data_IF_402399505992
#
_entry.id   IF_402399505992
#
_cell.length_a   1.000
_cell.length_b   1.000
_cell.length_c   1.000
_cell.angle_alpha   90.00
_cell.angle_beta   90.00
_cell.angle_gamma   90.00
#
_symmetry.space_group_name_H-M   'P 1'
#
loop_
_entity.id
_entity.type
_entity.pdbx_description
1 polymer ?
#
# COMPACT_ATOMS: atom_id res chain seq x y z
N UNK A 1 4.95 7.96 -15.69
CA UNK A 1 4.13 8.30 -17.06
C UNK A 1 2.31 7.86 -16.35
N UNK A 2 2.32 8.66 -14.56
CA UNK A 2 1.14 8.34 -14.09
C UNK A 2 0.20 9.06 -13.28
N UNK A 3 0.63 10.81 -14.71
CA UNK A 3 -0.17 11.38 -14.69
C UNK A 3 -1.56 11.13 -16.09
N UNK A 4 -1.19 9.64 -16.36
CA UNK A 4 -1.97 9.51 -17.62
C UNK A 4 -2.96 8.43 -17.00
N UNK A 5 -2.60 7.69 -16.55
CA UNK A 5 -3.26 5.55 -16.27
C UNK A 5 -3.38 5.45 -14.70
N UNK A 6 -3.90 6.20 -13.91
CA UNK A 6 -4.02 5.58 -12.66
C UNK A 6 -4.76 4.60 -12.57
N UNK A 7 -5.59 3.53 -13.33
CA UNK A 7 -6.46 2.42 -13.34
C UNK A 7 -5.31 1.43 -13.63
N UNK A 8 -4.38 1.68 -14.66
CA UNK A 8 -3.27 0.38 -14.83
C UNK A 8 -2.88 -0.46 -13.52
N UNK A 9 -2.38 0.85 -12.90
CA UNK A 9 -1.59 0.49 -11.39
C UNK A 9 -2.45 -0.32 -10.53
N UNK A 10 -3.82 0.06 -10.33
CA UNK A 10 -4.75 -0.38 -9.98
C UNK A 10 -5.05 -1.45 -10.16
N UNK A 11 -5.20 -1.88 -11.54
CA UNK A 11 -5.70 -3.39 -12.13
C UNK A 11 -4.45 -4.49 -12.03
N UNK A 12 -2.96 -4.21 -12.17
CA UNK A 12 -1.53 -4.92 -11.86
C UNK A 12 -2.35 -4.99 -10.59
N UNK A 13 -2.22 -4.05 -9.49
CA UNK A 13 -2.04 -4.21 -7.85
C UNK A 13 -2.76 -5.57 -7.68
N UNK A 14 -4.30 -5.12 -8.45
CA UNK A 14 -5.23 -6.39 -7.90
C UNK A 14 -4.99 -7.38 -8.48
N UNK A 15 -4.26 -7.51 -9.88
CA UNK A 15 -4.14 -9.00 -10.55
C UNK A 15 -2.89 -9.50 -9.27
N UNK A 16 -1.86 -9.43 -9.17
CA UNK A 16 -0.61 -9.27 -7.94
C UNK A 16 -1.60 -9.75 -6.61
N UNK A 17 -2.52 -8.89 -5.78
CA UNK A 17 -3.29 -9.51 -4.53
C UNK A 17 -3.63 -10.56 -4.94
N UNK A 18 -4.62 -10.63 -6.02
CA UNK A 18 -5.68 -12.08 -6.59
C UNK A 18 -5.03 -13.48 -6.82
N UNK A 19 -3.49 -12.83 -6.98
CA UNK A 19 -2.21 -13.86 -7.24
C UNK A 19 -2.18 -14.84 -5.67
N UNK A 20 -1.93 -13.73 -4.83
CA UNK A 20 -0.96 -14.40 -3.61
C UNK A 20 -1.96 -15.07 -3.35
N UNK A 21 -3.18 -13.97 -2.82
CA UNK A 21 -4.41 -14.66 -2.36
C UNK A 21 -4.72 -16.17 -2.61
N UNK A 22 -4.53 -16.93 -3.52
CA UNK A 22 -4.66 -17.93 -3.59
C UNK A 22 -3.48 -18.67 -2.90
N UNK A 23 -2.60 -18.61 -2.54
CA UNK A 23 -1.12 -19.17 -1.42
C UNK A 23 -1.22 -18.90 -0.50
N UNK A 24 -1.85 -17.87 0.17
CA UNK A 24 -1.49 -16.81 1.73
C UNK A 24 -2.49 -16.14 2.01
N UNK A 25 -2.96 -15.70 3.38
CA UNK A 25 -3.89 -15.43 3.87
C UNK A 25 -3.44 -13.51 3.05
N UNK A 26 -4.02 -13.07 2.63
CA UNK A 26 -3.62 -11.24 1.99
C UNK A 26 -4.79 -10.91 3.10
N UNK A 27 -4.29 -9.66 3.55
CA UNK A 27 -4.85 -8.76 4.20
C UNK A 27 -4.28 -7.27 3.26
N UNK A 28 -5.32 -6.11 2.71
CA UNK A 28 -5.01 -5.11 1.69
C UNK A 28 -5.60 -3.70 2.52
N UNK A 29 -4.60 -3.06 2.53
CA UNK A 29 -4.96 -1.76 3.61
C UNK A 29 -4.71 -0.44 2.03
N UNK A 30 -6.42 -0.15 2.26
CA UNK A 30 -6.12 0.96 0.92
C UNK A 30 -7.54 2.24 1.08
N UNK A 31 -7.32 3.40 0.70
CA UNK A 31 -8.40 4.27 0.41
C UNK A 31 -9.88 3.44 0.60
N UNK A 32 -10.57 4.29 0.61
CA UNK A 32 -12.55 3.60 0.45
C UNK A 32 -12.66 3.52 -0.85
N UNK A 33 -13.17 2.68 -1.08
CA UNK A 33 -13.77 2.05 -2.82
C UNK A 33 -12.20 2.21 -3.39
N UNK A 34 -11.36 1.81 -3.43
CA UNK A 34 -9.94 1.79 -4.30
C UNK A 34 -10.00 0.43 -5.33
N UNK A 35 -10.28 -1.06 -4.05
CA UNK A 35 -10.19 -1.87 -4.91
C UNK A 35 -11.74 -2.46 -5.30
N UNK A 36 -12.47 -2.75 -6.24
CA UNK A 36 -14.14 -3.01 -6.41
C UNK A 36 -14.24 -4.43 -6.93
N UNK A 37 -13.19 -5.22 -7.09
CA UNK A 37 -13.13 -6.14 -7.97
C UNK A 37 -11.55 -7.10 -6.65
N UNK A 38 -11.89 -7.74 -5.50
CA UNK A 38 -10.93 -8.41 -5.19
C UNK A 38 -11.84 -9.39 -4.57
N UNK A 39 -11.26 -10.49 -5.12
CA UNK A 39 -11.67 -12.09 -4.24
C UNK A 39 -11.81 -11.69 -3.02
N UNK A 40 -13.15 -12.97 -2.24
CA UNK A 40 -13.35 -12.80 -1.23
C UNK A 40 -12.89 -13.19 -0.07
N UNK A 41 -11.48 -13.91 -0.26
CA UNK A 41 -10.37 -14.88 0.38
C UNK A 41 -10.00 -12.99 0.98
N UNK A 42 -9.87 -12.28 0.54
CA UNK A 42 -8.66 -11.19 1.01
C UNK A 42 -9.10 -10.53 1.97
N UNK A 43 -8.71 -10.28 3.03
CA UNK A 43 -9.26 -9.25 3.67
C UNK A 43 -9.12 -7.32 3.77
N UNK A 44 -10.11 -6.57 3.23
CA UNK A 44 -9.73 -5.53 2.96
C UNK A 44 -9.91 -4.77 4.51
N UNK A 45 -8.94 -3.42 4.46
CA UNK A 45 -9.04 -2.69 5.63
C UNK A 45 -9.06 -1.68 5.18
N UNK A 46 -10.52 -0.78 4.35
CA UNK A 46 -10.54 0.31 4.03
C UNK A 46 -10.45 1.72 5.11
N UNK A 47 -9.72 2.52 4.39
CA UNK A 47 -9.24 3.84 5.73
C UNK A 47 -9.47 5.26 4.70
N UNK A 48 -10.69 6.08 4.57
CA UNK A 48 -10.44 7.17 3.95
C UNK A 48 -9.38 8.64 4.91
N UNK A 49 -8.98 7.88 5.55
CA UNK A 49 -7.65 9.07 5.88
C UNK A 49 -6.51 8.33 4.81
N UNK A 50 -5.89 7.72 4.06
CA UNK A 50 -5.49 7.30 3.04
C UNK A 50 -5.64 7.77 1.95
N UNK A 51 -6.45 8.60 1.81
CA UNK A 51 -6.46 9.47 0.33
C UNK A 51 -5.36 10.14 0.27
N UNK A 52 -4.52 9.90 -0.98
CA UNK A 52 -3.52 11.05 -1.38
C UNK A 52 -4.15 12.66 -1.46
N UNK A 53 -3.37 13.64 -1.00
CA UNK A 53 -4.06 15.04 -1.88
C UNK A 53 -3.24 15.92 -2.86
N UNK A 54 -3.24 16.40 -3.65
CA UNK A 54 -2.67 16.92 -5.15
C UNK A 54 -2.07 17.98 -4.21
N UNK A 55 -0.55 18.07 -4.82
CA UNK A 55 0.49 18.61 -4.73
C UNK A 55 2.05 17.85 -4.06
N UNK A 56 3.18 18.65 -4.18
CA UNK A 56 4.10 18.02 -4.33
C UNK A 56 4.30 17.82 -2.26
N UNK A 57 3.99 18.94 -1.63
CA UNK A 57 3.79 18.88 -0.63
C UNK A 57 2.98 17.59 0.38
N UNK A 58 2.15 17.61 0.17
CA UNK A 58 0.60 17.28 0.61
C UNK A 58 0.71 15.64 0.02
N UNK A 59 1.20 15.43 -1.15
CA UNK A 59 1.72 13.77 -1.68
C UNK A 59 2.86 13.45 -0.61
N UNK A 60 3.80 14.67 -0.17
CA UNK A 60 4.55 13.31 0.96
C UNK A 60 4.17 13.31 2.17
N UNK A 61 3.92 14.14 2.30
CA UNK A 61 2.82 13.88 4.18
C UNK A 61 1.54 13.18 4.08
N UNK A 62 0.81 12.62 2.92
CA UNK A 62 -0.18 11.61 2.90
C UNK A 62 0.38 10.81 2.73
N UNK A 63 1.53 10.31 1.64
CA UNK A 63 2.64 9.21 2.00
C UNK A 63 2.98 8.82 3.12
N UNK A 64 3.67 9.69 4.05
CA UNK A 64 4.51 9.44 5.34
C UNK A 64 2.81 8.77 6.15
N UNK A 65 2.01 9.43 5.78
CA UNK A 65 0.91 9.00 6.68
C UNK A 65 0.39 7.67 6.55
N UNK A 66 -0.12 7.12 5.24
CA UNK A 66 0.33 5.98 5.14
C UNK A 66 0.94 4.97 5.72
N UNK A 67 2.16 5.06 5.32
CA UNK A 67 3.30 4.27 5.70
C UNK A 67 3.07 4.08 7.54
N UNK A 68 2.66 4.85 7.97
CA UNK A 68 2.45 5.14 9.86
C UNK A 68 0.99 4.18 10.16
N UNK A 69 0.00 4.52 9.41
CA UNK A 69 -0.59 3.56 9.20
C UNK A 69 -0.93 2.58 9.13
N UNK A 70 0.20 2.24 8.23
CA UNK A 70 0.34 0.23 7.70
C UNK A 70 0.99 -0.03 8.86
N UNK A 71 1.95 1.15 9.42
CA UNK A 71 3.20 0.30 10.65
C UNK A 71 2.35 -0.33 11.76
N UNK A 72 1.03 0.59 12.49
CA UNK A 72 0.49 0.42 13.23
C UNK A 72 -0.63 -0.74 12.97
N UNK A 73 -1.29 -0.98 11.68
CA UNK A 73 -1.53 -2.46 11.67
C UNK A 73 -1.04 -3.48 11.45
N UNK A 74 0.40 -3.47 11.05
CA UNK A 74 1.39 -4.47 10.76
C UNK A 74 2.07 -4.55 12.30
N UNK A 75 1.83 -4.13 13.35
CA UNK A 75 2.16 -4.26 14.58
C UNK A 75 0.81 -5.05 15.23
N UNK A 76 -0.27 -4.91 14.91
CA UNK A 76 -1.41 -5.96 15.40
C UNK A 76 -1.57 -6.86 14.77
N UNK A 77 -1.17 -7.03 13.11
CA UNK A 77 -1.14 -8.25 12.31
C UNK A 77 -0.30 -9.32 12.16
N UNK A 78 1.08 -8.71 12.50
CA UNK A 78 2.50 -9.46 12.33
C UNK A 78 2.66 -10.45 11.61
N UNK A 79 2.15 -9.93 10.10
CA UNK A 79 1.91 -10.35 8.76
C UNK A 79 3.78 -10.61 8.84
N UNK A 80 4.10 -11.92 8.07
CA UNK A 80 5.44 -12.40 7.41
C UNK A 80 5.99 -11.57 6.69
N UNK A 81 5.08 -10.67 5.86
CA UNK A 81 5.65 -10.19 4.81
C UNK A 81 4.97 -8.61 4.56
N UNK A 82 4.78 -7.64 4.09
CA UNK A 82 4.71 -6.44 3.57
C UNK A 82 4.56 -6.01 2.55
N UNK A 83 3.88 -5.57 1.92
CA UNK A 83 4.15 -5.39 0.67
C UNK A 83 3.60 -3.78 0.76
N UNK A 84 4.32 -2.51 -0.17
CA UNK A 84 3.79 -1.18 -0.51
C UNK A 84 4.15 -0.89 -1.31
N UNK A 85 2.75 -0.26 -1.90
CA UNK A 85 2.96 0.14 -3.10
C UNK A 85 2.98 2.15 -2.93
N UNK A 86 4.10 2.31 -3.05
CA UNK A 86 4.19 3.88 -3.09
C UNK A 86 5.32 4.95 -4.07
N UNK A 87 4.93 5.95 -4.33
CA UNK A 87 5.26 6.71 -5.55
C UNK A 87 6.35 7.95 -5.03
N UNK A 88 6.27 7.36 -3.73
CA UNK A 88 7.40 8.66 -2.95
C UNK A 88 8.47 7.64 -2.32
N UNK A 89 9.82 7.78 -3.17
CA UNK A 89 11.38 7.01 -2.58
C UNK A 89 11.49 7.74 -0.73
N UNK A 90 11.55 8.79 -1.12
CA UNK A 90 12.17 9.38 0.22
C UNK A 90 11.26 9.37 1.30
N UNK A 91 9.53 9.33 1.48
CA UNK A 91 8.99 9.02 2.07
C UNK A 91 8.52 8.08 2.34
N UNK A 92 8.96 6.91 1.85
CA UNK A 92 9.11 5.21 2.17
C UNK A 92 10.33 5.42 3.00
N UNK A 93 11.51 5.94 2.30
CA UNK A 93 12.52 5.18 3.42
C UNK A 93 12.35 6.13 4.36
N UNK A 94 11.86 7.01 4.67
CA UNK A 94 11.59 7.54 6.20
C UNK A 94 10.49 6.70 6.83
N UNK A 95 9.59 6.07 6.17
CA UNK A 95 8.64 5.54 6.43
C UNK A 95 8.84 3.84 7.31
N UNK A 96 9.90 3.99 6.25
CA UNK A 96 10.44 2.27 6.89
C UNK A 96 10.66 2.09 8.22
N UNK A 97 11.70 3.35 8.55
CA UNK A 97 12.03 3.11 10.04
C UNK A 97 10.85 2.68 11.32
N UNK A 98 9.78 3.57 11.26
CA UNK A 98 8.32 2.97 12.03
C UNK A 98 8.23 1.15 11.83
N UNK A 99 8.65 0.24 11.13
CA UNK A 99 8.23 -0.87 11.00
C UNK A 99 9.21 -1.43 11.86
N UNK A 100 8.67 -2.54 12.77
CA UNK A 100 9.99 -3.64 13.32
C UNK A 100 10.88 -4.39 12.95
N UNK A 101 9.97 -4.68 11.84
CA UNK A 101 10.95 -5.98 11.37
C UNK A 101 11.05 -5.35 9.68
N UNK A 102 12.35 -4.74 9.12
CA UNK A 102 12.45 -3.77 8.33
C UNK A 102 13.30 -5.04 7.27
N UNK A 103 13.39 -5.96 6.93
CA UNK A 103 14.04 -7.18 6.44
C UNK A 103 13.05 -7.49 5.21
N UNK A 104 11.45 -7.57 6.06
CA UNK A 104 10.10 -8.54 5.78
C UNK A 104 9.37 -7.07 4.37
N UNK A 105 9.56 -5.92 5.00
CA UNK A 105 9.40 -4.80 4.26
C UNK A 105 9.80 -4.96 2.49
N UNK A 106 9.07 -5.69 1.82
CA UNK A 106 8.95 -5.40 0.34
C UNK A 106 8.95 -4.40 -0.63
N UNK A 107 9.71 -3.42 -0.56
CA UNK A 107 8.77 -1.93 -1.59
C UNK A 107 8.85 -2.71 -3.39
N UNK A 108 7.91 -2.47 -3.64
CA UNK A 108 7.62 -2.22 -4.99
C UNK A 108 7.68 -0.63 -5.88
N UNK A 109 8.63 -0.71 -6.64
CA UNK A 109 8.91 1.04 -7.18
C UNK A 109 8.08 0.38 -8.44
N UNK A 110 6.80 1.11 -8.74
CA UNK A 110 6.14 1.41 -9.87
C UNK A 110 6.85 2.91 -10.47
N UNK A 111 8.21 2.19 -11.19
CA UNK A 111 9.01 3.69 -11.51
C UNK A 111 8.14 4.24 -13.00
N UNK A 112 8.50 5.44 -13.25
CA UNK A 112 8.26 6.09 -14.15
C UNK A 112 8.26 5.94 -15.54
#
# INVERSE_FOLDING_TARGET
>A
MDFLYPKGHICQNASYISCFAKFVNVYVICPKRHYNNLPKEVKVIEKDSLKIKDGRLFSRLSTLKIMLISAIIARKLKPDYVFISSYETIMFSIGRLFFRRRERLSYYITSI
#
